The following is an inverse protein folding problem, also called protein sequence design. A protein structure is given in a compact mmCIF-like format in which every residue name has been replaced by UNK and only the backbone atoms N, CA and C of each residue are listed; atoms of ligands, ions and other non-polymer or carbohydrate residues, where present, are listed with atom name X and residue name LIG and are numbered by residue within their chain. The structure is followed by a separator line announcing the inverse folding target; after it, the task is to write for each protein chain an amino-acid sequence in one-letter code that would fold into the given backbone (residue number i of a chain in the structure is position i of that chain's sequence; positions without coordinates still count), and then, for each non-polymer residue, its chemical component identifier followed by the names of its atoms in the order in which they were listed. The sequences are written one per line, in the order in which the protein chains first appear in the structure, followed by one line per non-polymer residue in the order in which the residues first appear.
data_IF_143458774678
#
_entry.id   IF_143458774678
#
_cell.length_a   1.000
_cell.length_b   1.000
_cell.length_c   1.000
_cell.angle_alpha   90.00
_cell.angle_beta   90.00
_cell.angle_gamma   90.00
#
_symmetry.space_group_name_H-M   'P 1'
#
loop_
_entity.id
_entity.type
_entity.pdbx_description
1 polymer ?
#
# COMPACT_ATOMS: atom_id res chain seq x y z
N UNK A 1 -4.67 22.28 -14.79
CA UNK A 1 -4.27 21.74 -15.92
C UNK A 1 -3.92 20.37 -15.77
N UNK A 2 -4.90 18.93 -15.91
CA UNK A 2 -4.79 17.90 -15.76
C UNK A 2 -4.29 16.89 -17.14
N UNK A 3 -3.10 16.35 -17.18
CA UNK A 3 -3.04 15.46 -18.15
C UNK A 3 -2.89 13.90 -17.72
N UNK A 4 -3.75 13.30 -18.33
CA UNK A 4 -3.57 11.69 -17.52
C UNK A 4 -2.85 11.07 -18.80
N UNK A 5 -1.92 10.53 -18.65
CA UNK A 5 -0.78 9.79 -19.50
C UNK A 5 -0.82 8.52 -19.23
N UNK A 6 -1.25 7.53 -20.12
CA UNK A 6 -1.49 5.78 -20.14
C UNK A 6 -0.40 5.93 -20.43
N UNK A 7 0.63 5.10 -19.62
CA UNK A 7 1.87 4.15 -20.33
C UNK A 7 1.96 3.22 -19.48
N UNK A 8 2.51 2.03 -20.57
CA UNK A 8 2.58 0.68 -19.93
C UNK A 8 4.34 0.43 -19.60
N UNK A 9 4.62 -0.04 -18.41
CA UNK A 9 5.91 -0.70 -18.12
C UNK A 9 5.98 -1.35 -18.96
N UNK A 10 7.52 -1.73 -20.11
CA UNK A 10 7.99 -2.37 -20.61
C UNK A 10 8.27 -4.01 -19.71
N UNK A 11 8.68 -4.88 -20.72
CA UNK A 11 8.93 -6.34 -19.96
C UNK A 11 10.56 -6.11 -19.16
N UNK A 12 11.21 -5.43 -19.36
CA UNK A 12 12.39 -5.08 -18.69
C UNK A 12 12.19 -3.68 -17.30
N UNK A 13 10.55 -3.54 -17.39
CA UNK A 13 10.50 -2.82 -16.03
C UNK A 13 10.75 -1.48 -16.00
N UNK A 14 11.01 -0.79 -17.50
CA UNK A 14 11.13 0.22 -17.84
C UNK A 14 9.69 1.62 -18.10
N UNK A 15 9.37 2.65 -17.34
CA UNK A 15 8.36 3.07 -17.74
C UNK A 15 9.02 3.81 -18.51
N UNK A 16 8.71 4.28 -19.94
CA UNK A 16 9.02 5.24 -20.81
C UNK A 16 7.94 6.63 -20.70
N UNK A 17 7.95 7.66 -20.69
CA UNK A 17 7.39 8.99 -20.29
C UNK A 17 7.63 10.33 -21.35
N UNK A 18 6.52 10.04 -22.53
CA UNK A 18 6.75 11.69 -23.64
C UNK A 18 5.65 12.63 -22.80
N UNK A 19 6.65 13.91 -22.60
CA UNK A 19 5.94 14.60 -22.13
C UNK A 19 5.39 15.90 -23.28
N UNK A 20 4.63 16.54 -23.06
CA UNK A 20 3.72 17.61 -24.19
C UNK A 20 5.02 19.07 -24.20
N UNK A 21 5.48 19.30 -25.66
CA UNK A 21 6.38 20.14 -25.26
C UNK A 21 5.94 21.79 -24.61
N UNK A 22 4.65 21.69 -24.05
CA UNK A 22 4.33 22.71 -23.32
C UNK A 22 4.68 22.74 -22.01
N UNK A 23 5.37 21.71 -21.34
CA UNK A 23 5.56 21.09 -20.26
C UNK A 23 7.52 21.16 -20.24
N UNK A 24 8.00 21.63 -21.46
CA UNK A 24 9.48 21.36 -21.44
C UNK A 24 10.05 22.89 -20.09
N UNK A 25 10.91 22.29 -19.97
CA UNK A 25 11.84 23.44 -18.98
C UNK A 25 11.12 23.70 -17.67
N UNK A 26 10.09 22.41 -17.35
CA UNK A 26 8.89 22.89 -16.27
C UNK A 26 9.79 21.71 -15.35
N UNK A 27 9.67 21.74 -13.93
CA UNK A 27 9.50 20.74 -12.78
C UNK A 27 8.36 19.96 -12.96
N UNK A 28 8.42 18.97 -12.98
CA UNK A 28 7.20 18.34 -12.16
C UNK A 28 7.36 17.06 -10.97
N UNK A 29 5.93 16.69 -10.50
CA UNK A 29 6.19 15.91 -9.55
C UNK A 29 5.75 14.69 -10.22
N UNK A 30 6.16 13.24 -10.42
CA UNK A 30 5.19 12.33 -10.91
C UNK A 30 4.93 11.29 -10.00
N UNK A 31 4.01 10.77 -9.37
CA UNK A 31 3.66 9.75 -8.38
C UNK A 31 3.05 8.58 -9.07
N UNK A 32 4.17 7.29 -8.43
CA UNK A 32 3.80 6.32 -9.36
C UNK A 32 3.15 5.69 -8.06
N UNK A 33 2.15 4.80 -8.32
CA UNK A 33 0.95 4.28 -7.48
C UNK A 33 0.83 2.80 -8.71
N UNK A 34 1.68 1.32 -7.73
CA UNK A 34 0.61 0.28 -8.50
C UNK A 34 -0.57 0.37 -7.89
N UNK A 35 -1.14 -0.04 -9.37
CA UNK A 35 -2.95 -0.13 -8.96
C UNK A 35 -3.03 -1.95 -8.62
N UNK A 36 -1.61 -2.49 -8.37
CA UNK A 36 -1.96 -4.05 -7.31
C UNK A 36 -2.58 -3.59 -6.30
N UNK A 37 -4.23 -3.57 -6.72
CA UNK A 37 -4.98 -3.82 -5.52
C UNK A 37 -4.85 -5.31 -4.70
N UNK A 38 -3.98 -5.25 -3.49
CA UNK A 38 -3.58 -6.09 -2.91
C UNK A 38 -5.03 -7.03 -2.11
N UNK A 39 -5.03 -8.26 -3.26
CA UNK A 39 -6.52 -9.01 -2.86
C UNK A 39 -6.59 -9.27 -1.16
N UNK A 40 -6.70 -8.81 -0.35
CA UNK A 40 -6.99 -9.78 0.85
C UNK A 40 -8.07 -10.93 0.55
N UNK A 41 -7.54 -12.04 0.99
CA UNK A 41 -7.77 -12.71 1.29
C UNK A 41 -9.13 -13.20 2.03
N UNK A 42 -10.24 -13.78 1.24
CA UNK A 42 -11.22 -13.87 1.86
C UNK A 42 -11.39 -14.90 3.39
N UNK A 43 -11.97 -14.94 4.81
CA UNK A 43 -11.88 -15.85 5.53
C UNK A 43 -11.96 -17.39 5.37
N UNK A 44 -13.06 -17.83 4.07
CA UNK A 44 -12.88 -18.62 3.38
C UNK A 44 -11.86 -19.55 2.67
N UNK A 45 -11.17 -18.42 2.07
CA UNK A 45 -9.68 -18.58 1.14
C UNK A 45 -8.94 -18.98 2.03
N UNK A 46 -9.13 -18.52 3.01
CA UNK A 46 -8.36 -19.08 4.86
C UNK A 46 -8.40 -19.90 5.37
N UNK A 47 -9.50 -20.69 5.09
CA UNK A 47 -10.47 -21.99 5.84
C UNK A 47 -11.30 -21.41 7.12
N UNK A 48 -11.47 -20.43 6.77
CA UNK A 48 -12.02 -20.07 8.40
C UNK A 48 -13.68 -19.12 7.94
N UNK A 49 -14.76 -20.04 8.85
CA UNK A 49 -15.98 -19.05 8.37
C UNK A 49 -16.11 -17.56 7.89
N UNK A 50 -17.18 -17.30 7.03
CA UNK A 50 -17.51 -16.48 5.73
C UNK A 50 -17.37 -15.07 7.68
N UNK A 51 -17.84 -15.50 8.56
CA UNK A 51 -18.04 -14.28 9.80
C UNK A 51 -16.73 -14.23 10.59
N UNK A 52 -15.64 -14.61 10.45
CA UNK A 52 -14.48 -14.81 11.58
C UNK A 52 -14.09 -13.65 11.35
N UNK A 53 -13.57 -12.54 10.36
CA UNK A 53 -13.23 -11.67 10.71
C UNK A 53 -13.95 -10.59 11.31
N UNK A 54 -15.34 -10.39 11.34
CA UNK A 54 -16.60 -9.48 11.58
C UNK A 54 -16.66 -10.11 13.08
N UNK A 55 -16.26 -11.20 13.76
CA UNK A 55 -15.96 -12.03 14.72
C UNK A 55 -14.91 -11.56 15.85
N UNK A 56 -13.58 -11.35 15.33
CA UNK A 56 -12.48 -11.85 15.88
C UNK A 56 -11.87 -10.03 15.67
N UNK A 57 -11.87 -9.88 14.56
CA UNK A 57 -11.31 -8.14 14.96
C UNK A 57 -12.14 -6.87 15.65
N UNK A 58 -10.83 -6.97 16.58
CA UNK A 58 -11.16 -5.85 17.83
C UNK A 58 -11.81 -6.79 18.96
N UNK A 59 -12.25 -8.08 19.18
CA UNK A 59 -12.58 -8.74 19.97
C UNK A 59 -11.54 -9.41 21.05
N UNK A 60 -10.39 -8.79 21.36
CA UNK A 60 -9.74 -9.64 22.04
C UNK A 60 -10.08 -9.09 23.38
N UNK A 61 -10.35 -10.09 23.87
CA UNK A 61 -10.75 -9.69 25.46
C UNK A 61 -9.51 -10.65 26.13
N UNK A 62 -8.52 -10.58 25.72
CA UNK A 62 -7.12 -11.03 26.66
C UNK A 62 -6.80 -10.08 27.49
N UNK A 63 -6.09 -9.88 28.69
CA UNK A 63 -5.23 -9.49 30.10
C UNK A 63 -4.50 -8.22 28.66
N UNK A 64 -4.43 -6.81 28.97
CA UNK A 64 -3.94 -5.75 28.09
C UNK A 64 -2.79 -6.35 27.97
N UNK A 65 -2.35 -6.27 26.79
CA UNK A 65 -0.66 -6.54 26.45
C UNK A 65 0.44 -5.63 26.81
N UNK A 66 0.72 -5.95 28.10
CA UNK A 66 1.93 -5.09 28.77
C UNK A 66 3.23 -5.97 27.95
N UNK A 67 3.94 -4.62 27.12
CA UNK A 67 5.27 -4.66 26.25
C UNK A 67 6.02 -4.58 28.05
N UNK A 68 6.16 -5.51 28.21
CA UNK A 68 7.70 -5.70 29.12
C UNK A 68 9.21 -5.48 28.84
N UNK A 69 9.38 -4.44 28.86
CA UNK A 69 10.57 -3.89 27.93
C UNK A 69 10.14 -2.69 27.00
N UNK A 70 9.56 -1.61 27.26
CA UNK A 70 9.73 -0.80 26.36
C UNK A 70 11.05 0.32 26.68
N UNK A 71 12.56 -0.65 26.33
CA UNK A 71 13.83 0.29 27.33
C UNK A 71 13.67 1.49 25.90
N UNK A 72 13.72 2.73 26.46
CA UNK A 72 14.06 4.06 25.95
C UNK A 72 15.27 3.78 25.00
N UNK A 73 14.80 3.86 23.64
CA UNK A 73 15.62 3.61 22.56
C UNK A 73 16.74 5.12 22.32
N UNK A 74 16.81 5.91 23.26
CA UNK A 74 17.62 6.79 23.28
C UNK A 74 19.06 7.03 24.13
N UNK A 75 18.90 5.83 24.95
CA UNK A 75 20.31 5.89 25.69
C UNK A 75 20.95 4.77 24.46
N UNK A 76 21.62 5.02 24.03
CA UNK A 76 23.45 4.58 23.98
C UNK A 76 23.95 4.96 22.25
#
# INVERSE_FOLDING_TARGET
MQIKLKSKVDAQGKLLLQLPQQLANQELIIIITDAFEEKIPTPQELGYPADFFDKTAGKWEGEVLVRENLVDCDLY
#
